data_IF_318517862536
#
_entry.id   IF_318517862536
#
_cell.length_a   1.000
_cell.length_b   1.000
_cell.length_c   1.000
_cell.angle_alpha   90.00
_cell.angle_beta   90.00
_cell.angle_gamma   90.00
#
_symmetry.space_group_name_H-M   'P 1'
#
loop_
_entity.id
_entity.type
_entity.pdbx_description
1 polymer ?
#
# COMPACT_ATOMS: atom_id res chain seq x y z
N UNK A 1 -1.39 20.60 -12.50
CA UNK A 1 -1.10 19.94 -10.45
C UNK A 1 -1.70 17.83 -10.47
N UNK A 2 -0.54 17.56 -10.17
CA UNK A 2 -1.01 15.93 -10.20
C UNK A 2 -1.97 15.86 -9.24
N UNK A 3 -2.93 15.26 -9.73
CA UNK A 3 -3.97 14.37 -8.83
C UNK A 3 -3.49 13.14 -8.27
N UNK A 4 -3.38 12.56 -7.06
CA UNK A 4 -3.02 11.32 -6.62
C UNK A 4 -4.20 10.69 -5.85
N UNK A 5 -3.89 9.34 -5.86
CA UNK A 5 -4.67 8.41 -4.84
C UNK A 5 -3.86 7.85 -4.35
N UNK A 6 -4.48 7.39 -2.74
CA UNK A 6 -3.98 6.48 -1.98
C UNK A 6 -4.66 4.46 -2.39
N UNK A 7 -3.65 3.54 -2.90
CA UNK A 7 -4.07 2.80 -3.22
C UNK A 7 -4.02 1.51 -2.17
N UNK A 8 -5.07 0.77 -1.58
CA UNK A 8 -4.68 -0.74 -1.07
C UNK A 8 -4.50 -1.92 -1.89
N UNK A 9 -4.02 -2.57 -0.93
CA UNK A 9 -4.20 -4.01 -1.63
C UNK A 9 -4.95 -4.54 -2.52
N UNK A 10 -5.09 -5.63 -3.03
CA UNK A 10 -6.66 -5.47 -4.24
C UNK A 10 -7.15 -6.82 -3.54
N UNK A 11 -8.13 -6.72 -3.67
CA UNK A 11 -9.44 -7.19 -2.86
C UNK A 11 -9.22 -8.84 -3.73
N UNK A 12 -8.66 -9.17 -4.54
CA UNK A 12 -8.15 -10.49 -5.22
C UNK A 12 -7.43 -11.14 -4.12
N UNK A 13 -5.93 -10.28 -3.60
CA UNK A 13 -5.17 -10.37 -2.97
C UNK A 13 -5.80 -11.35 -1.47
N UNK A 14 -6.58 -10.34 -0.93
CA UNK A 14 -7.07 -10.21 0.64
C UNK A 14 -8.09 -11.92 0.14
N UNK A 15 -8.92 -11.71 -0.77
CA UNK A 15 -9.78 -13.09 -1.13
C UNK A 15 -8.96 -14.36 -1.19
N UNK A 16 -8.22 -14.16 -1.55
CA UNK A 16 -7.14 -15.30 -2.08
C UNK A 16 -6.45 -15.90 -0.39
N UNK A 17 -6.09 -15.15 1.04
CA UNK A 17 -5.74 -15.75 1.82
C UNK A 17 -6.86 -15.74 2.66
N UNK A 18 -7.73 -15.06 2.77
CA UNK A 18 -9.38 -15.76 3.32
C UNK A 18 -9.80 -16.69 3.10
N UNK A 19 -9.47 -17.12 1.90
CA UNK A 19 -10.12 -18.75 1.25
C UNK A 19 -9.02 -19.49 1.49
N UNK A 20 -8.05 -19.51 2.09
CA UNK A 20 -6.95 -20.40 2.65
C UNK A 20 -6.42 -20.75 1.60
N UNK A 21 -5.78 -19.70 0.89
CA UNK A 21 -4.39 -19.72 -0.11
C UNK A 21 -3.46 -19.15 1.40
N UNK A 22 -2.01 -19.23 -0.09
CA UNK A 22 -0.88 -19.49 0.38
C UNK A 22 -0.25 -18.17 0.11
N UNK A 23 1.00 -17.83 1.04
CA UNK A 23 0.97 -15.83 0.94
C UNK A 23 2.23 -15.98 -0.04
N UNK A 24 3.27 -14.77 -0.08
CA UNK A 24 4.36 -15.07 -1.07
C UNK A 24 5.74 -15.73 -1.10
N UNK A 25 5.69 -16.26 0.36
CA UNK A 25 6.41 -17.74 0.44
C UNK A 25 5.64 -18.97 0.99
N UNK A 26 4.98 -19.14 0.01
CA UNK A 26 4.27 -20.67 -0.20
C UNK A 26 3.68 -21.05 1.11
N UNK A 27 3.25 -19.93 2.26
CA UNK A 27 3.31 -20.41 3.43
C UNK A 27 1.64 -19.62 3.57
N UNK A 28 0.91 -20.84 4.55
CA UNK A 28 -0.22 -20.19 5.22
C UNK A 28 -0.21 -19.32 6.15
N UNK A 29 -1.03 -17.95 6.33
CA UNK A 29 -1.33 -17.11 7.05
C UNK A 29 -0.62 -17.21 8.66
N UNK A 30 -0.31 -16.64 9.00
CA UNK A 30 -0.20 -16.89 10.75
C UNK A 30 -1.86 -16.13 11.55
N UNK A 31 -2.19 -16.42 12.17
CA UNK A 31 -3.46 -15.60 13.21
C UNK A 31 -2.80 -15.51 14.14
N UNK A 32 -3.06 -14.03 14.83
CA UNK A 32 -2.72 -13.37 16.42
C UNK A 32 -3.91 -12.61 16.21
N UNK A 33 -4.18 -12.23 17.86
CA UNK A 33 -5.15 -11.16 18.20
C UNK A 33 -4.41 -9.92 18.35
N UNK A 34 -5.44 -8.59 17.81
CA UNK A 34 -4.82 -7.31 18.06
C UNK A 34 -4.67 -7.03 19.49
N UNK A 35 -3.77 -6.54 19.87
CA UNK A 35 -3.36 -5.96 21.18
C UNK A 35 -3.92 -4.30 21.37
N UNK A 36 -4.17 -3.52 19.75
CA UNK A 36 -4.64 -2.23 19.78
C UNK A 36 -3.79 -1.70 18.49
N UNK A 37 -3.57 -0.13 18.49
CA UNK A 37 -2.72 0.21 17.10
C UNK A 37 -1.54 -0.09 17.00
N UNK A 38 -1.23 -0.15 15.61
CA UNK A 38 0.30 -0.56 15.19
C UNK A 38 -0.01 -2.32 14.40
N UNK A 39 -1.28 -2.34 13.87
CA UNK A 39 -1.58 -3.81 13.06
C UNK A 39 -2.49 -3.01 12.20
N UNK A 40 -2.06 -2.55 11.07
CA UNK A 40 -2.80 -1.66 9.95
C UNK A 40 -3.08 -2.74 9.33
N UNK A 41 -4.42 -2.87 8.57
CA UNK A 41 -4.92 -3.46 7.60
C UNK A 41 -5.09 -2.93 6.58
N UNK A 42 -3.96 -4.19 5.08
CA UNK A 42 -3.75 -3.38 3.91
C UNK A 42 -4.62 -3.56 3.07
N UNK A 43 -5.87 -4.01 3.64
CA UNK A 43 -7.05 -3.52 2.68
C UNK A 43 -8.09 -2.81 2.70
N UNK A 44 -8.49 -2.88 4.08
CA UNK A 44 -9.08 -1.24 4.57
C UNK A 44 -8.55 -0.10 4.46
N UNK A 45 -7.21 -0.17 4.89
CA UNK A 45 -6.32 1.22 5.44
C UNK A 45 -6.60 1.50 6.60
N UNK A 46 -7.27 0.81 7.88
CA UNK A 46 -7.53 1.30 9.17
C UNK A 46 -6.86 0.04 10.51
N UNK A 47 -6.63 0.65 11.26
CA UNK A 47 -6.05 0.13 12.00
C UNK A 47 -6.86 -0.88 13.07
N UNK A 48 -6.85 -2.65 12.99
CA UNK A 48 -7.48 -3.79 13.32
C UNK A 48 -7.20 -3.56 15.07
N UNK A 49 -8.52 -3.62 15.42
CA UNK A 49 -8.87 -3.28 16.78
C UNK A 49 -8.68 -3.80 17.63
N UNK A 50 -8.13 -3.90 19.31
CA UNK A 50 -8.19 -4.75 20.51
C UNK A 50 -9.29 -5.69 20.25
N UNK A 51 -8.80 -7.18 20.68
CA UNK A 51 -8.73 -8.07 20.69
C UNK A 51 -9.97 -8.83 19.16
N UNK A 52 -9.66 -8.25 18.21
CA UNK A 52 -9.50 -8.65 16.77
C UNK A 52 -8.90 -9.69 16.66
N UNK A 53 -8.76 -11.07 15.71
CA UNK A 53 -8.07 -11.57 15.17
C UNK A 53 -7.56 -11.26 13.92
N UNK A 54 -6.56 -11.08 13.14
CA UNK A 54 -5.52 -10.89 12.14
C UNK A 54 -4.65 -11.93 11.43
N UNK A 55 -4.71 -12.18 10.37
CA UNK A 55 -3.57 -12.66 9.31
C UNK A 55 -2.56 -11.53 9.50
N UNK A 56 -1.13 -12.52 9.89
CA UNK A 56 0.34 -11.96 9.15
C UNK A 56 0.54 -12.74 8.22
N UNK A 57 0.84 -12.36 7.48
CA UNK A 57 1.76 -13.01 5.85
C UNK A 57 2.71 -12.44 5.35
N UNK A 58 3.41 -13.06 4.30
CA UNK A 58 4.50 -12.56 3.47
C UNK A 58 3.74 -12.20 2.65
N UNK A 59 3.91 -10.74 2.32
CA UNK A 59 3.72 -10.11 0.96
C UNK A 59 4.47 -9.30 -0.03
N UNK A 60 4.25 -9.54 -1.18
CA UNK A 60 5.22 -9.24 -2.13
C UNK A 60 4.03 -7.87 -3.24
N UNK A 61 4.44 -6.91 -3.09
CA UNK A 61 3.54 -5.64 -3.52
C UNK A 61 4.14 -5.76 -5.58
N UNK A 62 4.56 -6.34 -5.90
CA UNK A 62 5.36 -6.32 -7.13
C UNK A 62 4.38 -7.71 -8.06
N UNK A 63 4.57 -7.65 -9.18
CA UNK A 63 3.77 -8.59 -9.93
C UNK A 63 4.83 -9.93 -10.11
N UNK A 64 6.36 -9.36 -10.68
CA UNK A 64 6.87 -10.00 -10.71
C UNK A 64 8.41 -10.57 -10.05
N UNK A 65 9.03 -11.71 -9.95
CA UNK A 65 9.82 -11.71 -9.44
C UNK A 65 11.30 -11.24 -9.85
N UNK A 66 11.73 -10.12 -8.98
CA UNK A 66 12.93 -9.63 -9.57
C UNK A 66 13.80 -9.00 -8.48
N UNK A 67 14.88 -8.38 -8.95
CA UNK A 67 15.80 -7.67 -8.05
C UNK A 67 15.35 -6.64 -6.36
N UNK A 68 14.18 -6.03 -7.53
CA UNK A 68 13.81 -4.83 -6.43
C UNK A 68 11.98 -5.45 -5.66
N UNK A 69 11.95 -6.97 -6.14
CA UNK A 69 10.45 -7.32 -5.23
C UNK A 69 10.34 -7.50 -4.01
N UNK A 70 10.83 -6.83 -3.28
CA UNK A 70 10.87 -6.78 -1.83
C UNK A 70 9.60 -7.39 -1.39
N UNK A 71 9.94 -8.06 -0.13
CA UNK A 71 8.43 -9.18 0.66
C UNK A 71 8.81 -8.91 1.75
N UNK A 72 7.76 -8.46 2.44
CA UNK A 72 7.64 -8.88 3.84
C UNK A 72 6.31 -9.01 4.80
N UNK A 73 6.27 -9.19 5.90
CA UNK A 73 5.56 -9.26 6.95
C UNK A 73 4.23 -7.84 6.69
N UNK A 74 3.15 -8.59 6.56
CA UNK A 74 1.82 -7.31 6.36
C UNK A 74 0.68 -7.96 7.67
N UNK A 75 -0.12 -7.19 7.66
CA UNK A 75 -1.55 -7.18 8.45
C UNK A 75 -3.11 -7.25 7.54
N UNK A 76 -3.81 -8.61 8.01
CA UNK A 76 -4.94 -8.28 6.67
C UNK A 76 -6.02 -8.61 8.26
N UNK A 77 -7.31 -7.96 8.05
CA UNK A 77 -8.53 -8.41 8.99
C UNK A 77 -8.37 -9.84 8.84
N UNK A 78 -8.12 -11.51 9.84
CA UNK A 78 -9.03 -12.42 9.18
C UNK A 78 -10.62 -12.76 9.28
N UNK A 79 -11.28 -11.61 9.31
CA UNK A 79 -12.82 -11.15 9.10
C UNK A 79 -12.79 -10.80 7.95
N UNK A 80 -13.45 -10.85 6.36
CA UNK A 80 -13.57 -9.98 5.70
C UNK A 80 -13.43 -8.29 5.68
N UNK A 81 -13.32 -7.56 5.30
CA UNK A 81 -13.25 -6.25 5.47
C UNK A 81 -13.52 -5.72 3.91
N UNK A 82 -14.65 -4.47 3.87
CA UNK A 82 -13.94 -3.26 2.74
C UNK A 82 -12.92 -2.90 2.41
N UNK A 83 -12.61 -3.05 1.11
CA UNK A 83 -11.46 -2.27 0.81
C UNK A 83 -11.25 -1.22 0.74
N UNK A 84 -10.35 -0.08 1.29
CA UNK A 84 -10.33 1.07 1.40
C UNK A 84 -10.60 1.75 0.26
N UNK A 85 -11.94 2.77 0.01
CA UNK A 85 -12.38 3.85 -1.30
C UNK A 85 -12.65 4.31 -1.17
N UNK A 86 -11.90 5.36 -0.18
CA UNK A 86 -11.63 7.03 0.01
C UNK A 86 -9.99 7.16 -0.72
N UNK A 87 -9.88 6.98 -1.37
CA UNK A 87 -8.81 7.05 -2.16
C UNK A 87 -8.36 8.58 -2.12
N UNK A 88 -8.73 9.44 -2.37
CA UNK A 88 -8.27 10.79 -1.95
C UNK A 88 -7.73 11.40 -0.83
N UNK A 89 -8.38 10.73 -0.18
CA UNK A 89 -7.97 11.09 1.62
C UNK A 89 -6.70 10.37 2.27
N UNK A 90 -5.99 10.65 2.82
CA UNK A 90 -4.81 10.04 3.23
C UNK A 90 -5.48 8.44 4.33
N UNK A 91 -4.83 7.54 4.30
CA UNK A 91 -5.65 6.62 4.73
C UNK A 91 -5.19 6.55 6.37
N UNK A 92 -6.06 6.52 6.98
CA UNK A 92 -6.33 6.55 8.66
C UNK A 92 -4.84 5.73 10.00
N UNK A 93 -4.76 4.50 8.83
CA UNK A 93 -3.98 3.93 9.23
C UNK A 93 -2.71 4.37 9.55
N UNK A 94 -2.62 5.46 8.56
CA UNK A 94 -0.79 6.52 8.43
C UNK A 94 -1.12 6.93 9.61
N UNK A 95 -1.88 7.71 10.42
CA UNK A 95 -2.05 8.78 11.75
C UNK A 95 -1.27 8.42 12.76
N UNK A 96 -1.05 7.02 12.92
CA UNK A 96 -0.39 6.23 14.22
C UNK A 96 1.00 6.73 14.21
N UNK A 97 1.71 6.73 13.03
CA UNK A 97 3.21 7.60 13.29
C UNK A 97 3.04 8.36 12.49
N UNK A 98 4.42 8.94 12.79
CA UNK A 98 5.23 10.20 12.61
C UNK A 98 5.02 10.60 11.06
N UNK A 99 5.71 9.51 10.49
CA UNK A 99 7.16 9.43 9.58
C UNK A 99 6.71 8.03 8.83
N UNK A 100 6.76 8.38 7.73
CA UNK A 100 6.98 6.95 6.66
C UNK A 100 7.96 7.24 5.74
N UNK A 101 8.58 6.03 5.08
CA UNK A 101 9.09 6.17 3.75
C UNK A 101 8.58 6.18 2.62
N UNK A 102 8.73 7.17 1.49
CA UNK A 102 8.51 7.16 0.45
C UNK A 102 9.04 7.20 -0.72
N UNK A 103 8.56 6.20 -1.37
CA UNK A 103 9.92 5.42 -2.52
C UNK A 103 9.08 5.68 -3.59
N UNK A 104 9.71 6.48 -4.85
CA UNK A 104 9.17 5.95 -6.10
C UNK A 104 9.71 4.84 -6.73
N UNK A 105 9.10 3.93 -7.95
CA UNK A 105 8.92 3.27 -8.61
C UNK A 105 9.30 3.53 -10.41
N UNK A 106 9.51 3.33 -11.51
CA UNK A 106 9.47 2.86 -12.27
C UNK A 106 8.22 2.05 -13.30
N UNK A 107 7.59 1.97 -13.94
CA UNK A 107 7.46 1.24 -14.57
C UNK A 107 7.65 -0.48 -15.02
N UNK A 108 8.78 -0.83 -14.90
CA UNK A 108 9.57 -1.97 -14.76
C UNK A 108 9.39 -2.51 -13.13
N UNK A 109 8.95 -1.89 -12.33
CA UNK A 109 8.59 -2.00 -10.87
C UNK A 109 10.43 -1.99 -10.02
N UNK A 110 10.56 -1.11 -10.55
CA UNK A 110 12.20 -0.64 -9.82
C UNK A 110 12.27 0.71 -8.91
N UNK A 111 13.37 1.00 -8.12
CA UNK A 111 13.80 1.43 -7.39
C UNK A 111 13.83 2.80 -8.53
N UNK A 112 13.64 4.29 -8.47
CA UNK A 112 14.03 5.14 -9.23
C UNK A 112 14.81 5.87 -7.61
N UNK A 113 15.92 5.42 -8.58
CA UNK A 113 16.97 6.15 -7.01
C UNK A 113 17.14 7.39 -6.71
N UNK A 114 17.22 7.91 -5.51
CA UNK A 114 17.23 9.60 -5.07
C UNK A 114 15.68 9.64 -4.60
N UNK A 115 14.53 8.46 -4.76
CA UNK A 115 13.19 9.09 -4.36
C UNK A 115 12.82 8.40 -3.04
N UNK A 116 13.53 7.61 -2.66
CA UNK A 116 13.52 7.10 -1.20
C UNK A 116 13.68 8.44 -0.14
N UNK A 117 12.49 8.90 1.01
CA UNK A 117 12.98 9.63 2.13
C UNK A 117 11.92 9.61 2.91
N UNK A 118 12.43 9.33 4.28
CA UNK A 118 11.62 9.46 5.54
C UNK A 118 11.36 11.05 5.43
N UNK A 119 9.66 10.89 5.31
CA UNK A 119 8.54 12.05 5.06
C UNK A 119 8.10 12.05 6.07
N UNK A 120 7.58 12.62 7.07
CA UNK A 120 6.85 13.46 7.94
C UNK A 120 5.06 13.18 7.30
N UNK A 121 4.47 12.63 7.82
CA UNK A 121 2.69 12.49 7.68
C UNK A 121 2.26 13.52 7.27
N UNK A 122 2.26 14.46 7.30
CA UNK A 122 1.71 15.64 6.62
C UNK A 122 2.47 16.11 5.48
N UNK A 123 3.43 15.78 4.87
CA UNK A 123 4.46 15.71 3.66
C UNK A 123 4.17 15.36 2.63
N UNK A 124 3.63 13.89 3.42
CA UNK A 124 2.98 12.52 2.48
C UNK A 124 2.57 12.98 0.72
N UNK A 125 1.52 13.61 0.88
CA UNK A 125 0.41 13.91 -0.44
C UNK A 125 1.07 14.77 -1.17
N UNK A 126 2.08 15.93 -0.71
CA UNK A 126 2.70 16.87 -1.62
C UNK A 126 4.09 16.33 -2.15
N UNK A 127 4.64 15.72 -1.44
CA UNK A 127 6.18 14.55 -1.71
C UNK A 127 5.64 13.72 -3.11
N UNK A 128 4.40 12.99 -2.73
CA UNK A 128 3.66 12.17 -3.69
C UNK A 128 3.20 12.54 -4.71
N UNK A 129 2.80 13.67 -4.84
CA UNK A 129 2.62 14.74 -6.10
C UNK A 129 3.72 15.24 -6.91
N UNK A 130 4.64 15.59 -6.24
CA UNK A 130 6.22 15.83 -6.63
C UNK A 130 6.94 14.59 -7.45
N UNK A 131 6.89 13.51 -6.59
CA UNK A 131 7.23 12.13 -7.58
C UNK A 131 6.65 11.92 -8.43
N UNK A 132 5.12 11.85 -8.59
CA UNK A 132 4.22 11.62 -9.89
C UNK A 132 4.46 12.37 -10.95
N UNK A 133 4.78 13.45 -10.43
CA UNK A 133 5.22 14.65 -11.66
C UNK A 133 6.21 14.13 -12.81
N UNK A 134 7.27 13.37 -12.21
CA UNK A 134 8.16 12.79 -12.87
C UNK A 134 7.58 11.81 -14.22
N UNK A 135 8.69 11.98 -15.35
CA UNK A 135 8.32 11.06 -16.51
C UNK A 135 8.74 9.65 -16.26
N UNK A 136 9.52 9.51 -15.04
CA UNK A 136 10.84 8.33 -14.83
C UNK A 136 9.70 7.52 -13.38
N UNK A 137 8.46 8.06 -12.73
CA UNK A 137 8.24 7.69 -11.88
C UNK A 137 6.48 6.98 -12.49
N UNK A 138 6.21 5.46 -12.08
CA UNK A 138 5.39 4.99 -12.34
C UNK A 138 3.99 5.18 -11.07
N UNK A 139 4.37 4.69 -10.10
CA UNK A 139 4.08 4.44 -8.87
C UNK A 139 5.17 5.02 -7.43
N UNK A 140 4.41 5.08 -6.42
CA UNK A 140 4.83 5.55 -5.44
C UNK A 140 4.55 4.26 -4.15
N UNK A 141 5.29 3.77 -3.06
CA UNK A 141 4.98 3.50 -2.10
C UNK A 141 5.20 3.99 -0.80
N UNK A 142 4.41 3.60 0.08
CA UNK A 142 4.63 4.31 1.69
C UNK A 142 5.06 3.48 2.39
N UNK A 143 5.92 3.24 3.12
CA UNK A 143 6.48 1.99 4.11
C UNK A 143 6.74 2.48 5.12
N UNK A 144 6.95 1.48 6.44
CA UNK A 144 7.13 2.37 7.55
C UNK A 144 8.12 2.25 7.61
N UNK A 145 8.94 3.75 8.43
CA UNK A 145 10.26 4.43 8.28
C UNK A 145 11.42 3.34 9.30
N UNK A 146 10.61 2.55 10.58
CA UNK A 146 11.30 1.66 11.12
C UNK A 146 11.62 0.16 10.46
N UNK A 147 10.45 -0.54 10.18
CA UNK A 147 10.35 -1.89 9.87
C UNK A 147 10.12 -1.68 8.36
N UNK A 148 10.13 -1.35 7.30
CA UNK A 148 10.52 -0.96 5.89
C UNK A 148 9.38 -1.71 5.45
N UNK A 149 7.62 -2.23 6.41
CA UNK A 149 6.31 -2.72 5.61
C UNK A 149 6.23 -2.12 4.68
N UNK A 150 5.62 -2.26 3.76
CA UNK A 150 4.60 -1.98 2.80
C UNK A 150 3.11 -1.40 3.21
N UNK A 151 3.12 -0.14 3.49
CA UNK A 151 1.62 0.10 3.80
C UNK A 151 0.47 0.31 3.18
N UNK A 152 0.66 1.36 1.41
CA UNK A 152 -0.16 1.43 0.74
C UNK A 152 0.82 2.01 -0.45
N UNK A 153 0.09 2.14 -1.20
CA UNK A 153 0.53 2.70 -2.97
C UNK A 153 0.16 4.16 -3.17
N UNK A 154 0.73 4.91 -3.59
CA UNK A 154 -0.12 6.24 -3.87
C UNK A 154 0.07 6.28 -5.73
N UNK A 155 -1.00 6.09 -6.19
CA UNK A 155 -1.14 6.37 -7.75
C UNK A 155 -1.33 8.15 -8.59
N UNK A 156 -1.14 8.27 -9.59
CA UNK A 156 -1.47 9.10 -10.25
C UNK A 156 -3.06 9.37 -10.82
N UNK A 157 -3.87 9.88 -10.33
CA UNK A 157 -5.25 9.70 -11.06
C UNK A 157 -5.32 9.97 -12.43
N UNK A 158 -5.60 9.23 -13.30
CA UNK A 158 -5.78 9.62 -14.61
C UNK A 158 -7.04 10.06 -14.88
N UNK A 159 -6.58 11.46 -15.95
CA UNK A 159 -7.39 12.15 -16.56
C UNK A 159 -8.43 10.97 -16.95
N UNK A 160 -9.68 11.53 -16.76
CA UNK A 160 -11.03 10.42 -17.69
C UNK A 160 -11.25 10.60 -19.22
N UNK A 161 -10.84 9.63 -19.73
CA UNK A 161 -10.54 9.29 -21.21
C UNK A 161 -11.80 9.91 -21.76
N UNK A 162 -11.77 11.31 -22.66
CA UNK A 162 -12.93 11.44 -23.08
C UNK A 162 -13.32 10.76 -24.32
N UNK A 163 -14.57 10.35 -24.14
CA UNK A 163 -14.96 9.32 -25.20
C UNK A 163 -15.13 10.33 -26.38
N UNK A 164 -13.90 10.35 -27.69
CA UNK A 164 -14.48 10.85 -28.57
C UNK A 164 -15.68 10.62 -29.28
N UNK A 165 -16.74 11.24 -28.95
CA UNK A 165 -17.97 11.08 -29.52
C UNK A 165 -17.43 11.57 -31.14
N UNK A 166 -17.55 10.89 -31.85
CA UNK A 166 -17.24 10.17 -33.05
C UNK A 166 -18.70 10.66 -33.89
N UNK A 167 -18.31 12.18 -34.74
CA UNK A 167 -19.58 12.41 -35.23
C UNK A 167 -19.75 11.61 -36.59
#
# INVERSE_FOLDING_TARGET
MTAIRFVAMPTTDAERLWNGGRDAYDRLPETIVSDGPGHPCRHCLQNIDAGQELLVFAYRPFPELQPYAETGPIFLHKQPCARYAAEEIMPPMLTTSRDFIVRGYSENDRIVYGTGAVTEIGDIPAYGKELLGRSDIAYVHVRSARNNCFQCRIDKVKAPVLAETGA
#
